data_IF_387762969933
#
_entry.id   IF_387762969933
#
_cell.length_a   1.000
_cell.length_b   1.000
_cell.length_c   1.000
_cell.angle_alpha   90.00
_cell.angle_beta   90.00
_cell.angle_gamma   90.00
#
_symmetry.space_group_name_H-M   'P 1'
#
loop_
_entity.id
_entity.type
_entity.pdbx_description
1 polymer ?
#
# COMPACT_ATOMS: atom_id res chain seq x y z
N UNK A 1 41.99 -47.47 -29.77
CA UNK A 1 42.31 -46.10 -29.99
C UNK A 1 40.69 -45.81 -30.92
N UNK A 2 39.93 -44.50 -30.40
CA UNK A 2 39.59 -44.56 -29.67
C UNK A 2 37.89 -44.58 -29.25
N UNK A 3 37.66 -44.42 -27.81
CA UNK A 3 36.32 -44.19 -27.39
C UNK A 3 36.13 -43.05 -27.27
N UNK A 4 34.89 -42.04 -28.17
CA UNK A 4 34.59 -41.07 -28.21
C UNK A 4 33.48 -40.35 -27.05
N UNK A 5 33.59 -39.63 -26.50
CA UNK A 5 32.31 -39.50 -25.09
C UNK A 5 31.00 -39.34 -25.81
N UNK A 6 29.93 -39.65 -25.16
CA UNK A 6 28.42 -39.64 -24.56
C UNK A 6 28.87 -38.15 -24.31
N UNK A 7 28.69 -36.90 -24.96
CA UNK A 7 28.55 -35.71 -24.89
C UNK A 7 27.33 -35.70 -23.35
N UNK A 8 28.13 -34.98 -22.08
CA UNK A 8 27.42 -34.78 -21.28
C UNK A 8 26.17 -33.86 -21.62
N UNK A 9 25.05 -34.12 -22.00
CA UNK A 9 24.06 -33.60 -22.01
C UNK A 9 23.46 -33.43 -20.28
N UNK A 10 24.21 -32.63 -19.58
CA UNK A 10 23.74 -31.80 -18.14
C UNK A 10 22.51 -30.87 -19.33
N UNK A 11 21.65 -31.17 -19.87
CA UNK A 11 20.32 -30.31 -18.90
C UNK A 11 20.39 -29.72 -18.37
N UNK A 12 21.33 -28.46 -17.93
CA UNK A 12 20.84 -27.54 -17.22
C UNK A 12 19.30 -27.14 -17.15
N UNK A 13 18.88 -27.83 -16.30
CA UNK A 13 17.53 -27.16 -16.37
C UNK A 13 17.34 -26.26 -15.44
N UNK A 14 17.85 -25.05 -16.22
CA UNK A 14 17.56 -23.79 -15.92
C UNK A 14 15.95 -23.29 -15.52
N UNK A 15 15.26 -23.86 -14.17
CA UNK A 15 14.47 -23.72 -13.39
C UNK A 15 13.92 -22.51 -13.48
N UNK A 16 12.37 -22.69 -14.57
CA UNK A 16 11.76 -21.71 -15.22
C UNK A 16 10.76 -22.00 -13.59
N UNK A 17 11.30 -20.92 -12.89
CA UNK A 17 10.33 -20.61 -11.88
C UNK A 17 9.23 -19.59 -12.58
N UNK A 18 8.27 -19.52 -12.76
CA UNK A 18 7.02 -19.19 -13.05
C UNK A 18 7.13 -17.34 -12.63
N UNK A 19 7.35 -16.74 -13.56
CA UNK A 19 7.45 -15.36 -13.06
C UNK A 19 6.15 -14.92 -11.94
N UNK A 20 5.05 -15.78 -11.89
CA UNK A 20 3.95 -15.73 -10.85
C UNK A 20 4.24 -15.80 -9.49
N UNK A 21 5.30 -16.74 -9.34
CA UNK A 21 5.55 -17.10 -8.18
C UNK A 21 6.46 -16.17 -7.64
N UNK A 22 7.52 -15.32 -8.27
CA UNK A 22 8.55 -14.49 -7.74
C UNK A 22 7.93 -12.95 -7.22
N UNK A 23 6.97 -12.84 -8.36
CA UNK A 23 6.21 -11.96 -8.35
C UNK A 23 5.50 -11.88 -7.13
N UNK A 24 4.53 -13.11 -6.67
CA UNK A 24 3.83 -13.34 -5.37
C UNK A 24 4.96 -13.23 -3.69
N UNK A 25 5.85 -13.73 -4.27
CA UNK A 25 7.03 -13.56 -2.91
C UNK A 25 7.62 -12.22 -3.34
N UNK A 26 7.45 -11.46 -3.66
CA UNK A 26 8.20 -10.18 -3.75
C UNK A 26 6.78 -9.21 -2.96
N UNK A 27 5.97 -9.32 -3.26
CA UNK A 27 4.35 -9.02 -3.04
C UNK A 27 4.46 -9.35 -1.40
N UNK A 28 4.79 -10.29 -0.78
CA UNK A 28 4.72 -11.11 0.35
C UNK A 28 5.98 -10.13 1.07
N UNK A 29 6.89 -10.43 0.63
CA UNK A 29 8.28 -9.31 1.48
C UNK A 29 8.00 -7.92 1.99
N UNK A 30 7.08 -6.94 0.50
CA UNK A 30 6.48 -5.81 0.89
C UNK A 30 5.70 -5.76 1.58
N UNK A 31 4.81 -6.37 1.62
CA UNK A 31 3.65 -7.01 3.10
C UNK A 31 4.23 -6.99 4.42
N UNK A 32 5.28 -7.75 4.79
CA UNK A 32 5.97 -8.05 5.84
C UNK A 32 6.62 -6.41 6.12
N UNK A 33 7.57 -5.79 5.25
CA UNK A 33 8.41 -4.73 5.21
C UNK A 33 7.35 -3.47 5.71
N UNK A 34 6.04 -3.18 4.90
CA UNK A 34 5.33 -2.19 5.29
C UNK A 34 4.89 -2.37 6.93
N UNK A 35 4.72 -3.92 7.51
CA UNK A 35 3.91 -3.96 8.90
C UNK A 35 5.33 -4.08 10.04
N UNK A 36 6.05 -4.18 9.18
CA UNK A 36 7.32 -4.07 10.13
C UNK A 36 7.30 -2.23 10.42
N UNK A 37 7.73 -1.76 9.13
CA UNK A 37 8.16 -0.18 9.38
C UNK A 37 6.80 0.44 9.90
N UNK A 38 5.51 -0.13 9.63
CA UNK A 38 4.12 0.83 10.56
C UNK A 38 4.83 0.60 12.07
N UNK A 39 4.65 -0.44 12.37
CA UNK A 39 4.92 -1.04 13.63
C UNK A 39 6.22 -0.10 14.47
N UNK A 40 7.44 -0.12 13.43
CA UNK A 40 8.45 0.73 14.40
C UNK A 40 8.41 2.53 14.04
N UNK A 41 7.46 2.55 12.79
CA UNK A 41 6.85 4.16 13.05
C UNK A 41 5.94 4.55 14.17
N UNK A 42 5.03 3.37 14.46
CA UNK A 42 3.94 4.00 15.36
C UNK A 42 4.72 3.92 16.95
N UNK A 43 5.44 2.65 17.42
CA UNK A 43 6.58 2.98 18.54
C UNK A 43 7.64 4.23 18.50
N UNK A 44 7.96 4.32 17.60
CA UNK A 44 8.98 5.91 17.81
C UNK A 44 8.02 6.86 17.87
N UNK A 45 6.95 7.01 17.38
CA UNK A 45 5.85 8.35 17.35
C UNK A 45 5.26 8.55 18.72
N UNK A 46 4.66 7.22 19.24
CA UNK A 46 3.88 7.02 20.38
C UNK A 46 5.13 6.81 21.62
N UNK A 47 6.38 6.61 22.16
CA UNK A 47 7.10 6.58 22.80
C UNK A 47 6.66 7.65 24.01
N UNK A 48 6.57 7.05 25.32
CA UNK A 48 6.54 8.03 26.49
C UNK A 48 7.57 9.06 26.27
N UNK A 49 8.77 8.75 25.83
CA UNK A 49 9.85 10.15 25.70
C UNK A 49 10.42 9.96 24.68
N UNK A 50 9.67 10.43 23.40
CA UNK A 50 10.29 10.47 22.41
C UNK A 50 11.57 10.92 21.61
N UNK A 51 12.27 10.34 21.65
CA UNK A 51 13.90 10.77 21.11
C UNK A 51 13.67 11.66 19.30
N UNK A 52 12.74 11.27 18.88
CA UNK A 52 12.75 11.54 17.50
C UNK A 52 11.05 12.31 17.29
N UNK A 53 11.40 13.71 17.19
CA UNK A 53 9.75 14.58 16.36
C UNK A 53 9.68 14.21 15.12
N UNK A 54 9.09 13.14 14.87
CA UNK A 54 8.99 12.40 13.89
C UNK A 54 7.88 13.85 12.27
N UNK A 55 6.92 14.41 13.25
CA UNK A 55 6.44 15.42 12.63
C UNK A 55 7.23 16.59 11.95
N UNK A 56 7.67 16.97 13.07
CA UNK A 56 8.59 18.36 12.57
C UNK A 56 10.06 17.46 11.68
N UNK A 57 10.52 16.41 11.36
CA UNK A 57 11.45 15.94 10.61
C UNK A 57 10.87 15.75 9.44
N UNK A 58 9.34 15.51 9.09
CA UNK A 58 8.96 15.05 8.24
C UNK A 58 8.56 16.75 7.11
N UNK A 59 7.50 17.73 8.39
CA UNK A 59 7.98 18.87 7.58
C UNK A 59 8.72 19.75 7.12
N UNK A 60 9.81 19.39 8.11
CA UNK A 60 11.46 20.66 8.09
C UNK A 60 12.34 19.29 7.23
N UNK A 61 11.93 18.39 6.69
CA UNK A 61 12.90 17.52 5.35
C UNK A 61 13.28 18.61 4.74
N UNK A 62 14.93 18.97 4.24
CA UNK A 62 15.54 19.35 3.06
C UNK A 62 14.71 19.04 1.46
N UNK A 63 14.91 19.60 0.97
CA UNK A 63 13.72 19.71 -0.43
C UNK A 63 14.79 18.58 -1.08
N UNK A 64 16.00 18.67 -1.09
CA UNK A 64 16.88 17.16 -1.30
C UNK A 64 17.41 16.77 -0.30
N UNK A 65 17.51 15.48 -0.22
CA UNK A 65 16.94 14.59 -1.40
C UNK A 65 15.66 14.29 -1.02
N UNK A 66 14.61 14.67 -0.23
CA UNK A 66 13.43 14.41 0.04
C UNK A 66 12.06 15.40 -0.26
N UNK A 67 12.62 15.17 -1.48
CA UNK A 67 11.48 16.32 -2.45
C UNK A 67 10.32 15.53 -1.97
N UNK A 68 9.09 15.91 -1.66
CA UNK A 68 7.82 15.04 -1.66
C UNK A 68 8.27 14.18 -0.53
N UNK A 69 8.24 14.07 0.47
CA UNK A 69 8.55 13.46 1.86
C UNK A 69 7.24 13.67 2.04
N UNK A 70 6.77 14.26 2.73
CA UNK A 70 5.15 14.94 3.00
C UNK A 70 4.02 14.11 2.49
N UNK A 71 4.47 14.64 0.84
CA UNK A 71 3.33 13.62 -0.19
C UNK A 71 3.36 12.42 0.08
N UNK A 72 4.33 11.88 -0.03
CA UNK A 72 4.58 10.19 0.10
C UNK A 72 4.56 9.71 1.23
N UNK A 73 4.08 10.43 2.58
CA UNK A 73 3.63 10.18 3.82
C UNK A 73 2.81 9.89 3.91
N UNK A 74 1.99 10.78 3.28
CA UNK A 74 0.12 11.19 3.13
C UNK A 74 0.05 10.13 2.31
N UNK A 75 0.44 10.11 1.11
CA UNK A 75 -0.18 8.82 0.25
C UNK A 75 -0.10 7.52 0.77
N UNK A 76 0.96 6.79 1.31
CA UNK A 76 1.08 5.78 1.57
C UNK A 76 0.11 5.39 3.13
N UNK A 77 0.10 6.40 4.13
CA UNK A 77 -0.46 6.70 5.49
C UNK A 77 -2.43 6.52 5.04
N UNK A 78 -2.64 7.10 4.33
CA UNK A 78 -3.58 7.71 3.48
C UNK A 78 -4.14 6.10 2.84
N UNK A 79 -3.50 5.87 2.23
CA UNK A 79 -3.84 4.21 0.95
C UNK A 79 -3.92 3.38 2.16
N UNK A 80 -2.91 2.75 3.09
CA UNK A 80 -3.25 2.01 4.24
C UNK A 80 -4.28 2.13 5.07
N UNK A 81 -4.79 3.42 5.39
CA UNK A 81 -5.88 3.66 6.75
C UNK A 81 -7.00 3.54 6.08
N UNK A 82 -7.87 3.99 4.38
CA UNK A 82 -8.82 3.94 3.85
C UNK A 82 -8.93 3.24 2.78
N UNK A 83 -8.29 2.51 1.97
CA UNK A 83 -8.26 1.82 0.54
C UNK A 83 -8.14 0.16 1.24
N UNK A 84 -8.79 -0.75 0.89
CA UNK A 84 -9.12 -2.26 0.83
C UNK A 84 -7.37 -1.99 0.54
N UNK A 85 -7.10 -3.69 0.59
CA UNK A 85 -6.42 -4.25 0.45
C UNK A 85 -6.49 -4.75 -0.90
N UNK A 86 -5.17 -4.84 -1.52
CA UNK A 86 -5.53 -5.68 -3.33
C UNK A 86 -5.71 -6.77 -3.54
N UNK A 87 -6.79 -7.10 -3.92
CA UNK A 87 -7.44 -8.27 -4.16
C UNK A 87 -6.38 -9.47 -5.11
N UNK A 88 -5.31 -8.96 -5.48
CA UNK A 88 -4.55 -9.82 -6.05
C UNK A 88 -3.46 -10.76 -5.25
N UNK A 89 -3.90 -9.76 -4.04
CA UNK A 89 -2.88 -10.61 -2.76
C UNK A 89 -3.77 -11.78 -2.18
N UNK A 90 -2.45 -12.31 -1.55
CA UNK A 90 -3.43 -13.66 -0.65
C UNK A 90 -3.70 -12.86 0.67
N UNK A 91 -4.86 -14.34 1.06
CA UNK A 91 -5.68 -13.68 2.06
C UNK A 91 -5.18 -13.64 3.47
N UNK A 92 -3.73 -14.05 3.68
CA UNK A 92 -2.73 -13.93 4.71
C UNK A 92 -1.98 -12.14 4.50
N UNK A 93 -1.92 -12.13 3.65
CA UNK A 93 -1.01 -10.62 3.49
C UNK A 93 -1.86 -10.12 3.44
N UNK A 94 -3.20 -10.11 2.92
CA UNK A 94 -4.64 -9.35 3.16
C UNK A 94 -4.57 -8.92 4.31
N UNK A 95 -5.33 -9.96 5.51
CA UNK A 95 -5.31 -9.59 6.72
C UNK A 95 -3.85 -9.14 7.40
N UNK A 96 -2.87 -9.09 7.24
CA UNK A 96 -2.19 -8.23 7.88
C UNK A 96 -2.03 -7.03 7.28
N UNK A 97 -2.07 -6.54 6.09
CA UNK A 97 -2.64 -5.58 5.48
C UNK A 97 -3.82 -4.61 6.51
N UNK A 98 -4.95 -5.39 6.65
CA UNK A 98 -6.17 -5.18 7.78
C UNK A 98 -5.45 -4.62 8.85
N UNK A 99 -4.87 -5.61 9.82
CA UNK A 99 -4.61 -5.21 10.89
C UNK A 99 -3.50 -3.64 11.17
N UNK A 100 -3.39 -3.57 10.30
CA UNK A 100 -2.31 -1.67 9.90
C UNK A 100 -3.04 -0.91 9.64
N UNK A 101 -4.35 -1.02 9.28
CA UNK A 101 -5.40 0.26 9.05
C UNK A 101 -5.58 1.32 10.54
N UNK A 102 -5.75 0.43 11.28
CA UNK A 102 -6.33 1.51 12.77
C UNK A 102 -4.55 1.91 12.76
N UNK A 103 -3.62 0.91 13.18
CA UNK A 103 -2.12 1.70 13.17
C UNK A 103 -1.78 3.20 12.43
N UNK A 104 -1.68 2.63 11.36
CA UNK A 104 -1.73 4.07 10.05
C UNK A 104 -2.64 5.03 10.51
N UNK A 105 -4.00 5.27 10.39
CA UNK A 105 -4.72 6.04 11.06
C UNK A 105 -4.09 6.99 12.14
N UNK A 106 -3.75 5.94 13.19
CA UNK A 106 -2.86 6.97 14.72
C UNK A 106 -1.67 7.78 14.07
N UNK A 107 -0.75 7.19 13.16
CA UNK A 107 0.15 7.41 12.72
C UNK A 107 -0.15 9.42 12.20
N UNK A 108 -0.89 9.22 11.18
CA UNK A 108 -1.09 9.71 10.17
C UNK A 108 -1.81 10.85 10.99
N UNK A 109 -2.80 10.45 12.21
CA UNK A 109 -3.65 12.02 12.66
C UNK A 109 -2.40 12.68 13.63
N UNK A 110 -1.69 11.90 14.19
CA UNK A 110 -0.19 12.64 14.81
C UNK A 110 0.41 13.26 14.24
N UNK A 111 1.23 12.92 12.49
CA UNK A 111 1.80 13.41 12.00
C UNK A 111 1.19 14.70 10.86
N UNK A 112 -0.03 15.08 10.64
CA UNK A 112 -1.25 15.57 9.82
C UNK A 112 -1.91 15.86 10.94
N UNK A 113 -1.72 16.99 11.62
CA UNK A 113 -2.45 17.76 12.87
C UNK A 113 -2.94 18.85 11.60
N UNK A 114 -4.47 18.99 11.63
CA UNK A 114 -5.07 19.71 11.35
C UNK A 114 -6.37 19.38 10.66
N UNK A 115 -7.22 20.36 10.17
CA UNK A 115 -8.23 19.86 8.56
C UNK A 115 -7.51 19.33 7.52
N UNK A 116 -6.65 19.22 7.41
CA UNK A 116 -5.94 18.40 6.33
C UNK A 116 -6.13 16.86 6.43
N UNK A 117 -6.47 15.87 7.61
CA UNK A 117 -6.73 14.97 7.91
C UNK A 117 -7.92 14.97 6.87
N UNK A 118 -9.35 15.40 6.93
CA UNK A 118 -10.29 15.54 6.10
C UNK A 118 -10.29 15.97 4.82
N UNK A 119 -9.04 16.34 4.49
CA UNK A 119 -8.95 16.14 2.93
C UNK A 119 -8.19 14.81 2.21
N UNK A 120 -7.42 14.36 3.16
CA UNK A 120 -6.70 13.49 2.84
C UNK A 120 -8.05 12.52 2.99
N UNK A 121 -8.93 12.05 3.81
CA UNK A 121 -10.02 11.02 3.31
C UNK A 121 -10.83 11.05 2.36
N UNK A 122 -10.96 12.52 2.17
CA UNK A 122 -11.97 12.86 1.21
C UNK A 122 -11.49 12.54 -0.19
N UNK A 123 -10.27 12.75 -0.17
CA UNK A 123 -9.23 11.75 -1.54
C UNK A 123 -9.23 10.66 -2.01
N UNK A 124 -9.80 9.68 -1.08
CA UNK A 124 -10.09 7.85 -0.89
C UNK A 124 -11.28 8.15 -0.78
N UNK A 125 -12.60 8.77 -0.31
CA UNK A 125 -13.99 8.40 -0.80
C UNK A 125 -14.51 8.59 -1.97
N UNK A 126 -13.51 9.62 -2.77
CA UNK A 126 -14.29 10.01 -3.90
C UNK A 126 -13.51 8.79 -4.94
N UNK A 127 -12.34 7.80 -4.83
CA UNK A 127 -12.18 6.47 -5.82
C UNK A 127 -13.24 5.51 -5.42
N UNK A 128 -13.96 5.36 -4.07
CA UNK A 128 -14.66 4.65 -3.64
C UNK A 128 -16.22 4.76 -4.26
N UNK A 129 -16.90 5.67 -4.39
CA UNK A 129 -17.64 6.06 -5.00
C UNK A 129 -17.64 6.40 -6.85
N UNK A 130 -16.67 6.57 -7.32
CA UNK A 130 -16.10 6.46 -8.70
C UNK A 130 -16.23 4.78 -8.93
N UNK A 131 -16.25 3.47 -8.45
CA UNK A 131 -16.37 2.27 -8.72
C UNK A 131 -17.63 1.81 -8.56
N UNK A 132 -18.49 2.38 -7.70
CA UNK A 132 -20.06 2.65 -7.33
C UNK A 132 -20.80 3.40 -7.83
N UNK A 133 -19.89 4.50 -9.19
CA UNK A 133 -20.74 4.94 -9.83
C UNK A 133 -21.53 4.09 -10.94
N UNK A 134 -22.68 3.38 -10.93
CA UNK A 134 -23.86 2.98 -11.50
C UNK A 134 -24.52 4.50 -11.04
N UNK A 135 -24.81 5.77 -12.13
CA UNK A 135 -25.19 6.67 -11.84
C UNK A 135 -26.73 6.74 -11.67
N UNK A 136 -27.07 7.39 -9.83
CA UNK A 136 -27.88 7.13 -9.51
C UNK A 136 -28.71 8.06 -10.62
N UNK A 137 -28.75 9.01 -11.32
CA UNK A 137 -29.34 9.55 -12.12
C UNK A 137 -29.80 8.91 -12.86
N UNK A 138 -29.43 8.18 -13.65
CA UNK A 138 -29.90 6.88 -15.08
C UNK A 138 -30.74 6.15 -14.51
N UNK A 139 -30.08 5.67 -13.08
CA UNK A 139 -30.90 4.13 -12.12
C UNK A 139 -33.01 4.92 -12.20
N UNK A 140 -32.50 6.37 -11.39
CA UNK A 140 -33.92 6.87 -11.13
C UNK A 140 -34.62 7.39 -12.28
N UNK A 141 -33.58 7.37 -13.42
CA UNK A 141 -34.71 8.04 -14.48
C UNK A 141 -35.44 6.50 -14.96
N UNK A 142 -34.83 5.76 -15.03
CA UNK A 142 -35.12 4.02 -15.40
C UNK A 142 -36.76 3.90 -14.69
N UNK A 143 -36.38 3.99 -13.34
CA UNK A 143 -37.39 3.82 -12.34
C UNK A 143 -38.46 4.69 -12.55
N UNK A 144 -38.41 5.72 -12.96
CA UNK A 144 -39.38 6.90 -13.31
C UNK A 144 -39.93 7.23 -14.49
N UNK A 145 -39.57 6.37 -15.54
CA UNK A 145 -39.97 5.77 -16.84
C UNK A 145 -39.81 6.99 -17.82
N UNK A 146 -38.63 7.55 -17.40
CA UNK A 146 -38.64 9.27 -18.29
C UNK A 146 -37.42 8.63 -19.60
N UNK A 147 -38.07 8.48 -20.93
CA UNK A 147 -37.10 7.96 -21.70
C UNK A 147 -36.51 9.16 -22.21
N UNK A 148 -34.95 9.17 -21.81
CA UNK A 148 -33.85 10.20 -22.71
C UNK A 148 -33.89 10.42 -24.08
#
# INVERSE_FOLDING_TARGET
MPAEPVETILEEFEEFEPADRKAEQVATSFVQALDQTTFLLHQLIFEADPCLNVRLKLHQAPHRPFNGIDHMFVVTFGRLSYCDPPSWLDLDDRQSLTCLVDIAREILEVVIDGPEIDSVWAAFESVHDEESAIDEGEMEARLMGIEI
#
